data_IF_240132894544
#
_entry.id   IF_240132894544
#
_cell.length_a   1.000
_cell.length_b   1.000
_cell.length_c   1.000
_cell.angle_alpha   90.00
_cell.angle_beta   90.00
_cell.angle_gamma   90.00
#
_symmetry.space_group_name_H-M   'P 1'
#
loop_
_entity.id
_entity.type
_entity.pdbx_description
1 polymer ?
#
# COMPACT_ATOMS: atom_id res chain seq x y z
N UNK A 1 -5.18 7.95 -15.21
CA UNK A 1 -5.94 7.71 -15.19
C UNK A 1 -6.82 7.55 -13.91
N UNK A 2 -7.27 8.63 -13.65
CA UNK A 2 -8.25 7.59 -12.23
C UNK A 2 -9.14 6.63 -12.18
N UNK A 3 -8.99 5.80 -11.37
CA UNK A 3 -10.53 4.66 -11.44
C UNK A 3 -11.88 4.94 -10.34
N UNK A 4 -12.68 5.67 -10.92
CA UNK A 4 -13.91 6.38 -10.23
C UNK A 4 -14.05 5.21 -8.97
N UNK A 5 -14.22 5.33 -7.76
CA UNK A 5 -14.87 4.61 -7.00
C UNK A 5 -13.47 3.35 -6.27
N UNK A 6 -12.21 3.85 -6.73
CA UNK A 6 -11.60 3.17 -6.51
C UNK A 6 -10.70 3.67 -5.22
N UNK A 7 -10.54 2.93 -4.39
CA UNK A 7 -9.65 3.15 -2.89
C UNK A 7 -8.35 2.47 -3.04
N UNK A 8 -7.10 2.90 -2.71
CA UNK A 8 -5.74 2.22 -2.35
C UNK A 8 -5.63 2.43 -0.76
N UNK A 9 -5.29 1.31 -0.26
CA UNK A 9 -5.16 0.70 1.19
C UNK A 9 -3.58 1.00 1.35
N UNK A 10 -2.80 1.29 1.65
CA UNK A 10 -1.18 1.08 2.18
C UNK A 10 -1.02 0.87 3.40
N UNK A 11 -1.01 -0.28 3.97
CA UNK A 11 -0.54 -0.96 5.31
C UNK A 11 1.09 -0.59 5.12
N UNK A 12 1.27 0.29 6.41
CA UNK A 12 3.00 0.84 6.26
C UNK A 12 2.68 0.24 7.61
N UNK A 13 2.92 -1.31 8.24
CA UNK A 13 3.77 -1.54 9.54
C UNK A 13 5.11 -2.05 9.31
N UNK A 14 5.53 -2.65 10.47
CA UNK A 14 6.34 -3.31 10.47
C UNK A 14 7.66 -2.68 11.49
N UNK A 15 8.40 -3.62 12.12
CA UNK A 15 9.45 -3.32 12.57
C UNK A 15 10.93 -3.25 12.06
N UNK A 16 10.79 -3.22 10.96
CA UNK A 16 12.25 -3.36 10.10
C UNK A 16 13.55 -4.10 10.48
N UNK A 17 13.61 -5.09 10.75
CA UNK A 17 14.36 -5.03 11.56
C UNK A 17 15.39 -6.21 10.70
N UNK A 18 15.23 -6.75 9.53
CA UNK A 18 15.81 -7.29 8.42
C UNK A 18 17.27 -6.23 7.42
N UNK A 19 16.91 -5.36 7.93
CA UNK A 19 17.48 -4.32 7.25
C UNK A 19 18.54 -3.24 8.32
N UNK A 20 18.67 -3.87 9.24
CA UNK A 20 19.54 -3.13 10.45
C UNK A 20 21.23 -3.52 9.67
N UNK A 21 21.78 -2.25 9.77
CA UNK A 21 21.52 -0.83 11.15
C UNK A 21 20.70 0.49 10.18
N UNK A 22 19.89 0.00 8.98
CA UNK A 22 19.60 1.07 8.23
C UNK A 22 18.12 1.15 8.53
N UNK A 23 17.36 0.27 9.12
CA UNK A 23 16.10 0.31 9.28
C UNK A 23 16.01 -0.44 10.84
N UNK A 24 15.23 1.15 11.56
CA UNK A 24 14.98 0.13 13.00
C UNK A 24 13.43 0.51 13.64
N UNK A 25 13.72 0.38 14.85
CA UNK A 25 11.76 0.59 14.82
C UNK A 25 11.04 1.80 15.29
N UNK A 26 11.73 3.23 14.74
CA UNK A 26 11.62 4.53 14.74
C UNK A 26 11.78 4.54 13.80
N UNK A 27 12.41 4.03 12.41
CA UNK A 27 12.82 4.42 11.04
C UNK A 27 12.37 2.99 10.20
N UNK A 28 11.45 2.69 9.63
CA UNK A 28 11.50 1.34 9.51
C UNK A 28 11.78 1.61 7.93
N UNK A 29 12.05 0.37 7.40
CA UNK A 29 12.43 0.58 5.45
C UNK A 29 11.41 1.16 4.55
N UNK A 30 10.18 1.47 5.23
CA UNK A 30 9.20 1.95 3.99
C UNK A 30 9.46 3.53 4.08
N UNK A 31 10.34 4.25 5.25
CA UNK A 31 10.54 5.77 5.15
C UNK A 31 11.86 5.91 4.45
N UNK A 32 12.39 4.95 3.92
CA UNK A 32 14.10 4.98 3.29
C UNK A 32 13.79 5.03 2.11
N UNK A 33 15.12 5.78 1.05
CA UNK A 33 15.57 5.82 0.02
C UNK A 33 16.34 4.23 -0.26
N UNK A 34 15.56 3.07 -0.38
CA UNK A 34 16.59 2.02 -0.73
C UNK A 34 17.09 1.81 -2.11
N UNK A 35 17.22 2.61 -2.91
CA UNK A 35 16.80 2.40 -4.78
C UNK A 35 17.81 3.58 -4.87
N UNK A 36 18.03 5.04 -4.15
CA UNK A 36 18.70 5.72 -4.82
C UNK A 36 18.00 6.91 -5.12
N UNK A 37 17.13 6.87 -5.62
CA UNK A 37 15.98 7.46 -6.60
C UNK A 37 15.29 9.14 -5.87
N UNK A 38 15.89 8.96 -5.21
CA UNK A 38 15.54 10.34 -4.37
C UNK A 38 14.01 10.61 -3.62
N UNK A 39 13.17 9.63 -3.78
CA UNK A 39 12.43 9.19 -3.05
C UNK A 39 12.62 7.88 -2.16
N UNK A 40 11.61 7.92 -1.04
CA UNK A 40 11.39 6.70 -0.09
C UNK A 40 10.61 5.77 -0.93
N UNK A 41 10.30 4.05 -0.37
CA UNK A 41 9.51 3.51 -0.52
C UNK A 41 8.26 3.71 -0.66
N UNK A 42 7.62 4.40 0.70
CA UNK A 42 6.85 5.38 1.05
C UNK A 42 6.19 5.96 -0.07
N UNK A 43 6.94 7.15 -0.48
CA UNK A 43 6.68 7.91 -1.49
C UNK A 43 6.75 7.79 -2.71
N UNK A 44 7.51 6.70 -3.20
CA UNK A 44 7.34 5.70 -4.64
C UNK A 44 5.89 5.24 -4.69
N UNK A 45 5.39 4.38 -3.06
CA UNK A 45 4.33 3.95 -3.55
C UNK A 45 2.90 4.92 -3.73
N UNK A 46 3.24 5.64 -2.73
CA UNK A 46 2.17 6.90 -2.60
C UNK A 46 1.82 7.59 -4.34
N UNK A 47 3.27 8.19 -5.15
CA UNK A 47 3.32 8.40 -6.74
C UNK A 47 2.40 7.43 -7.28
N UNK A 48 2.76 6.57 -7.16
CA UNK A 48 2.06 5.31 -8.06
C UNK A 48 0.74 5.55 -7.79
N UNK A 49 0.60 5.44 -6.49
CA UNK A 49 -1.16 4.80 -6.30
C UNK A 49 -1.97 6.32 -6.31
N UNK A 50 -1.98 7.61 -6.14
CA UNK A 50 -2.14 8.61 -6.27
C UNK A 50 -3.04 9.13 -7.05
N UNK A 51 -2.39 8.63 -8.63
CA UNK A 51 -3.21 9.52 -9.75
C UNK A 51 -4.12 8.31 -9.96
N UNK A 52 -3.91 6.75 -9.66
CA UNK A 52 -4.89 5.65 -10.38
C UNK A 52 -6.20 5.87 -8.81
N UNK A 53 -6.23 6.18 -7.85
CA UNK A 53 -7.09 6.24 -6.78
C UNK A 53 -8.04 7.38 -6.50
N UNK A 54 -9.41 7.36 -6.03
CA UNK A 54 -10.15 8.74 -5.53
C UNK A 54 -8.99 8.99 -4.06
N UNK A 55 -9.01 7.88 -3.51
CA UNK A 55 -8.08 8.31 -2.16
C UNK A 55 -6.87 7.29 -2.10
N UNK A 56 -5.84 7.66 -1.43
CA UNK A 56 -4.99 6.78 -0.62
C UNK A 56 -4.72 6.94 0.59
N UNK A 57 -5.15 5.62 1.43
CA UNK A 57 -5.46 5.48 2.69
C UNK A 57 -4.01 4.78 3.39
N UNK A 58 -3.33 5.48 3.86
CA UNK A 58 -2.04 5.07 5.28
C UNK A 58 -2.57 4.44 6.07
N UNK A 59 -1.95 3.51 6.27
CA UNK A 59 -2.90 2.46 7.43
C UNK A 59 -1.30 2.53 8.48
N UNK A 60 -0.77 2.92 9.61
CA UNK A 60 0.47 2.85 10.27
C UNK A 60 0.58 2.99 11.78
N UNK A 61 1.46 2.76 12.21
CA UNK A 61 1.15 2.74 14.01
C UNK A 61 1.42 4.06 14.40
N UNK A 62 1.03 4.43 15.52
CA UNK A 62 1.56 5.39 16.51
C UNK A 62 2.90 6.15 16.50
N UNK A 63 3.91 5.38 16.52
CA UNK A 63 5.28 5.64 16.16
C UNK A 63 5.73 6.31 14.98
N UNK A 64 4.89 5.86 13.77
CA UNK A 64 4.73 6.43 12.39
C UNK A 64 4.44 7.31 11.69
N UNK A 65 3.36 7.42 12.07
CA UNK A 65 2.13 8.68 11.98
C UNK A 65 2.57 9.93 11.60
N UNK A 66 3.53 10.45 12.32
CA UNK A 66 4.42 12.21 12.26
C UNK A 66 5.15 11.99 10.84
N UNK A 67 6.02 10.83 10.60
CA UNK A 67 6.86 10.49 9.75
C UNK A 67 6.12 10.50 8.54
N UNK A 68 5.43 9.75 8.33
CA UNK A 68 4.28 9.16 7.31
C UNK A 68 3.50 11.02 7.11
N UNK A 69 3.16 11.76 7.85
CA UNK A 69 2.29 12.86 7.50
C UNK A 69 3.55 13.81 6.70
N UNK A 70 4.95 13.84 6.78
CA UNK A 70 5.64 14.70 6.97
C UNK A 70 6.43 14.01 5.33
N UNK A 71 6.77 12.82 5.25
CA UNK A 71 6.59 12.17 3.97
C UNK A 71 5.68 12.44 2.60
N UNK A 72 4.65 12.30 3.25
CA UNK A 72 3.29 12.49 2.21
C UNK A 72 2.29 13.90 2.50
N UNK A 73 3.18 15.15 1.95
CA UNK A 73 1.97 16.11 2.36
C UNK A 73 1.05 16.39 1.59
N UNK A 74 0.72 15.18 0.80
CA UNK A 74 -0.84 15.85 -0.48
C UNK A 74 -1.72 14.72 0.38
N UNK A 75 -1.33 13.44 1.90
CA UNK A 75 -2.14 12.85 2.00
C UNK A 75 -3.08 14.01 3.47
N UNK A 76 -4.66 13.36 3.01
CA UNK A 76 -5.47 13.82 3.80
C UNK A 76 -5.70 13.11 5.42
N UNK A 77 -5.64 14.43 6.45
CA UNK A 77 -5.78 13.63 7.63
C UNK A 77 -6.47 12.28 8.07
N UNK A 78 -7.89 12.80 7.11
CA UNK A 78 -9.08 11.58 7.08
C UNK A 78 -8.38 10.30 6.58
N UNK A 79 -7.45 9.89 6.01
CA UNK A 79 -6.81 9.25 4.92
C UNK A 79 -5.54 8.92 5.93
N UNK A 80 -5.09 9.30 6.96
CA UNK A 80 -3.48 8.97 7.58
C UNK A 80 -4.56 8.18 8.90
N UNK A 81 -4.50 6.35 8.82
CA UNK A 81 -4.86 5.70 9.79
C UNK A 81 -3.87 5.47 10.91
N UNK A 82 -4.18 6.12 12.20
CA UNK A 82 -3.20 5.51 13.47
C UNK A 82 -3.71 4.72 13.99
N UNK A 83 -3.20 2.80 14.05
CA UNK A 83 -3.49 1.66 14.50
C UNK A 83 -2.82 1.65 16.42
N UNK A 84 -3.59 1.81 17.03
CA UNK A 84 -3.04 1.83 18.29
C UNK A 84 -1.93 1.07 18.40
N UNK A 85 -2.35 -0.36 17.98
CA UNK A 85 -0.89 -1.78 18.31
C UNK A 85 -0.99 -2.17 17.03
N UNK A 86 0.11 -2.55 16.68
CA UNK A 86 0.35 -3.64 15.14
C UNK A 86 -0.40 -4.72 15.30
N UNK A 87 -1.15 -5.16 14.21
CA UNK A 87 -2.23 -6.41 14.54
C UNK A 87 -2.48 -6.91 13.00
N UNK A 88 -1.11 -6.99 12.53
CA UNK A 88 -0.81 -7.97 10.89
C UNK A 88 -1.32 -6.92 9.80
N UNK A 89 -1.62 -7.20 8.71
CA UNK A 89 -1.90 -6.76 7.37
C UNK A 89 -3.00 -6.73 7.47
N UNK A 90 -4.49 -7.79 7.87
CA UNK A 90 -5.84 -8.22 7.88
C UNK A 90 -6.37 -6.80 8.61
N UNK A 91 -5.89 -6.76 9.84
CA UNK A 91 -6.76 -5.88 10.60
C UNK A 91 -6.51 -4.39 9.88
N UNK A 92 -5.38 -4.38 9.52
CA UNK A 92 -4.83 -2.76 8.81
C UNK A 92 -6.19 -2.68 7.56
N UNK A 93 -5.98 -3.51 7.07
CA UNK A 93 -7.09 -3.22 5.28
C UNK A 93 -8.65 -3.48 5.91
N UNK A 94 -8.85 -4.35 7.09
CA UNK A 94 -10.22 -4.23 7.67
C UNK A 94 -11.09 -3.25 8.26
N UNK A 95 -9.76 -2.62 9.07
CA UNK A 95 -9.72 -0.89 9.15
C UNK A 95 -10.46 0.21 8.20
N UNK A 96 -9.53 0.04 7.55
CA UNK A 96 -9.25 1.26 6.55
C UNK A 96 -10.35 0.56 5.33
N UNK A 97 -11.24 -0.85 4.87
CA UNK A 97 -12.37 -1.27 4.50
C UNK A 97 -13.64 -0.71 5.25
N UNK A 98 -13.46 -0.78 6.39
CA UNK A 98 -14.71 -0.66 7.31
C UNK A 98 -15.14 1.02 7.25
N UNK A 99 -14.11 1.74 7.07
CA UNK A 99 -13.63 3.46 7.14
C UNK A 99 -14.20 3.91 5.52
N UNK A 100 -14.13 2.97 4.58
CA UNK A 100 -14.25 3.61 2.85
C UNK A 100 -16.19 3.00 3.04
N UNK A 101 -15.73 1.86 2.95
CA UNK A 101 -17.64 1.42 3.01
C UNK A 101 -18.33 2.20 3.68
N UNK A 102 -18.11 3.18 4.38
CA UNK A 102 -18.72 4.21 5.33
C UNK A 102 -19.15 5.43 4.67
N UNK A 103 -18.05 5.88 3.68
CA UNK A 103 -17.70 6.94 2.89
C UNK A 103 -18.44 6.66 1.32
N UNK A 104 -18.27 5.37 0.95
CA UNK A 104 -18.68 4.95 -0.33
C UNK A 104 -19.19 3.56 -0.16
N UNK A 105 -20.28 3.10 -0.10
CA UNK A 105 -20.62 1.34 -0.38
C UNK A 105 -20.28 0.42 -1.05
N UNK A 106 -19.86 1.28 -2.44
CA UNK A 106 -19.80 0.74 -3.36
C UNK A 106 -18.30 0.43 -4.34
N UNK A 107 -17.57 1.17 -3.28
CA UNK A 107 -16.11 1.62 -3.37
C UNK A 107 -15.39 0.19 -3.51
N UNK A 108 -14.66 -0.13 -4.47
CA UNK A 108 -13.82 -0.91 -4.72
C UNK A 108 -12.44 -0.84 -4.12
N UNK A 109 -11.66 -1.61 -3.35
CA UNK A 109 -10.46 -1.61 -2.59
C UNK A 109 -9.40 -2.17 -3.06
N UNK A 110 -8.24 -2.04 -2.76
CA UNK A 110 -6.91 -2.25 -3.20
C UNK A 110 -5.80 -2.16 -2.31
N UNK A 111 -5.36 -3.05 -1.99
CA UNK A 111 -3.96 -3.03 -0.91
C UNK A 111 -2.89 -3.25 -1.17
N UNK A 112 -1.92 -2.32 -0.70
CA UNK A 112 -0.60 -2.12 -1.80
C UNK A 112 0.00 -1.78 -0.30
N UNK A 113 1.53 -2.97 -0.73
CA UNK A 113 2.69 -2.69 0.50
C UNK A 113 3.77 -1.86 0.46
N UNK A 114 3.68 -0.66 1.11
CA UNK A 114 4.37 0.37 1.21
C UNK A 114 6.02 0.18 1.28
N UNK A 115 6.13 -0.98 0.79
CA UNK A 115 7.61 -1.19 0.81
C UNK A 115 8.21 -1.88 -0.33
N UNK A 116 7.64 -2.13 -1.28
CA UNK A 116 7.80 -2.59 -2.57
C UNK A 116 8.43 -1.93 -3.43
N UNK A 117 9.49 -2.07 -4.21
CA UNK A 117 9.74 -1.89 -5.41
C UNK A 117 9.09 -2.49 -6.68
N UNK A 118 8.42 -1.63 -7.69
CA UNK A 118 8.02 -1.97 -8.89
C UNK A 118 8.30 -0.10 -9.62
N UNK A 119 9.12 -1.07 -10.91
CA UNK A 119 9.69 -0.46 -11.64
C UNK A 119 8.59 0.38 -12.90
N UNK A 120 8.69 -0.61 -13.65
CA UNK A 120 7.31 -0.58 -14.57
C UNK A 120 5.73 0.52 -14.51
N UNK A 121 5.55 1.77 -14.29
CA UNK A 121 5.03 2.51 -13.86
C UNK A 121 2.93 2.51 -15.01
N UNK A 122 3.61 2.09 -16.09
CA UNK A 122 2.57 1.93 -17.09
C UNK A 122 2.11 0.80 -16.85
N UNK A 123 2.61 -0.30 -16.63
CA UNK A 123 2.12 -1.91 -16.59
C UNK A 123 1.58 -2.43 -15.29
N UNK A 124 2.04 -1.63 -14.42
CA UNK A 124 1.56 -1.30 -12.92
C UNK A 124 0.42 -0.86 -13.05
N UNK A 125 -0.14 0.92 -13.45
CA UNK A 125 -1.35 0.99 -13.40
C UNK A 125 -2.20 0.22 -14.82
N UNK A 126 -1.69 -0.38 -15.68
CA UNK A 126 -2.37 -1.17 -16.48
C UNK A 126 -3.20 -2.52 -15.23
N UNK A 127 -2.52 -3.34 -14.90
CA UNK A 127 -2.81 -3.79 -14.05
C UNK A 127 -3.98 -3.84 -12.80
N UNK A 128 -3.21 -2.39 -12.41
CA UNK A 128 -3.99 -2.22 -11.64
C UNK A 128 -5.96 -1.96 -12.12
N UNK A 129 -5.91 -1.10 -13.15
CA UNK A 129 -6.76 -0.99 -13.80
C UNK A 129 -8.06 -2.28 -14.26
N UNK A 130 -7.16 -3.11 -14.75
CA UNK A 130 -7.45 -4.16 -14.85
C UNK A 130 -8.36 -4.74 -13.74
N UNK A 131 -7.50 -4.90 -12.27
CA UNK A 131 -7.82 -5.46 -11.24
C UNK A 131 -9.36 -4.83 -10.80
N UNK A 132 -9.40 -3.82 -10.89
CA UNK A 132 -10.20 -2.82 -10.87
C UNK A 132 -11.14 -2.97 -11.42
N UNK A 133 -11.37 -3.18 -12.99
CA UNK A 133 -12.56 -4.14 -13.44
C UNK A 133 -12.99 -4.83 -13.12
N UNK A 134 -12.13 -6.06 -12.83
CA UNK A 134 -12.44 -7.71 -12.34
C UNK A 134 -13.44 -7.92 -10.92
N UNK A 135 -12.68 -6.72 -10.25
CA UNK A 135 -13.21 -6.29 -8.63
C UNK A 135 -14.46 -5.81 -8.49
N UNK A 136 -15.05 -4.97 -9.88
CA UNK A 136 -16.47 -4.68 -9.76
C UNK A 136 -17.22 -5.56 -10.05
N UNK A 137 -17.00 -6.98 -10.73
CA UNK A 137 -17.86 -8.08 -11.25
C UNK A 137 -18.11 -8.43 -10.12
N UNK A 138 -17.84 -8.79 -8.74
CA UNK A 138 -17.82 -8.91 -7.34
C UNK A 138 -16.74 -10.06 -6.98
N UNK A 139 -15.80 -10.05 -7.40
CA UNK A 139 -14.15 -10.99 -7.26
C UNK A 139 -13.45 -10.36 -6.45
N UNK A 140 -12.78 -11.61 -6.08
CA UNK A 140 -11.46 -10.69 -4.82
C UNK A 140 -9.99 -11.45 -6.55
N UNK A 141 -9.35 -10.12 -6.28
CA UNK A 141 -8.33 -10.10 -7.31
C UNK A 141 -7.25 -10.03 -6.74
N UNK A 142 -6.23 -10.75 -7.16
CA UNK A 142 -4.67 -11.25 -7.08
C UNK A 142 -4.13 -10.68 -8.11
N UNK A 143 -3.04 -10.13 -7.81
CA UNK A 143 -1.65 -9.67 -9.08
C UNK A 143 -0.80 -10.60 -8.92
N UNK A 144 -0.79 -11.49 -9.59
CA UNK A 144 0.54 -12.47 -9.70
C UNK A 144 1.61 -11.93 -10.76
N UNK A 145 3.03 -12.64 -10.09
CA UNK A 145 4.35 -12.30 -10.83
C UNK A 145 4.52 -13.50 -11.08
N UNK A 146 5.33 -13.44 -12.37
CA UNK A 146 5.88 -14.43 -12.79
C UNK A 146 7.50 -15.03 -11.92
N UNK A 147 7.49 -16.03 -11.32
CA UNK A 147 8.38 -16.38 -10.44
C UNK A 147 9.57 -16.78 -11.53
N UNK A 148 11.02 -15.90 -11.11
CA UNK A 148 12.33 -16.26 -11.58
C UNK A 148 12.82 -17.20 -10.97
N UNK A 149 12.59 -18.00 -9.70
CA UNK A 149 13.26 -18.80 -8.75
C UNK A 149 11.75 -19.43 -7.52
N UNK A 150 12.54 -20.18 -7.04
CA UNK A 150 11.86 -20.78 -6.05
C UNK A 150 12.06 -20.28 -4.93
N UNK A 151 11.30 -18.89 -4.74
CA UNK A 151 11.74 -18.53 -3.37
C UNK A 151 10.44 -19.26 -2.29
N UNK A 152 10.62 -19.74 -1.30
CA UNK A 152 9.96 -20.30 0.03
C UNK A 152 9.24 -19.05 1.04
N UNK A 153 9.90 -17.64 0.72
CA UNK A 153 9.05 -16.38 1.71
C UNK A 153 7.85 -16.10 0.73
N UNK A 154 7.88 -16.73 -0.57
CA UNK A 154 6.19 -16.10 -1.23
C UNK A 154 5.30 -16.95 -0.85
N UNK A 155 3.82 -16.24 -1.12
CA UNK A 155 2.79 -17.30 -1.68
C UNK A 155 2.68 -17.24 -3.01
N UNK A 156 2.34 -18.68 -3.91
CA UNK A 156 2.38 -18.80 -5.09
C UNK A 156 0.10 -19.42 -5.21
N UNK A 157 0.33 -18.95 -6.32
CA UNK A 157 -1.30 -18.34 -6.83
C UNK A 157 -1.18 -19.62 -7.83
N UNK A 158 -2.25 -20.73 -8.32
CA UNK A 158 -2.80 -21.89 -8.92
C UNK A 158 -3.11 -21.01 -9.89
N UNK A 159 -2.82 -20.87 -11.48
CA UNK A 159 -3.58 -19.88 -12.37
C UNK A 159 -4.17 -21.42 -12.74
#
# INVERSE_FOLDING_TARGET
MSNPGFYAVVPAGGAGTRLWPLSRAGHPKFLHDLTGTGATLLQSTWQRLAPLADAVLVVTGTSHAAAVARQLPGLAEADLLVEPSPRDSTAAIGLAAALVARRDPDAVIGSFAADHVIGDQAVFAAAVAEAVAVARTGRLVTVGITPTFAATGFGYVRA
#
